data_IF_206073264800
#
_entry.id   IF_206073264800
#
_cell.length_a   1.000
_cell.length_b   1.000
_cell.length_c   1.000
_cell.angle_alpha   90.00
_cell.angle_beta   90.00
_cell.angle_gamma   90.00
#
_symmetry.space_group_name_H-M   'P 1'
#
loop_
_entity.id
_entity.type
_entity.pdbx_description
1 polymer ?
#
# COMPACT_ATOMS: atom_id res chain seq x y z
N UNK A 1 -32.08 46.89 35.88
CA UNK A 1 -32.44 46.71 36.89
C UNK A 1 -33.41 48.55 35.67
N UNK A 2 -34.76 48.60 35.93
CA UNK A 2 -36.14 47.79 36.74
C UNK A 2 -36.82 47.13 35.96
N UNK A 3 -37.51 46.32 36.36
CA UNK A 3 -38.14 44.77 36.17
C UNK A 3 -39.93 45.27 35.79
N UNK A 4 -40.68 44.72 34.94
CA UNK A 4 -42.27 44.93 35.39
C UNK A 4 -42.59 43.55 35.10
N UNK A 5 -43.59 42.81 35.96
CA UNK A 5 -44.09 41.49 35.63
C UNK A 5 -45.83 41.88 34.93
N UNK A 6 -46.21 40.40 34.05
CA UNK A 6 -47.57 40.79 33.98
C UNK A 6 -48.11 39.57 33.33
N UNK A 7 -49.12 39.48 33.98
CA UNK A 7 -50.05 37.79 34.02
C UNK A 7 -51.77 38.10 34.04
N UNK A 8 -52.14 37.52 33.28
CA UNK A 8 -53.67 37.98 33.23
C UNK A 8 -54.27 36.67 32.46
N UNK A 9 -55.42 35.90 33.36
CA UNK A 9 -56.67 34.90 33.23
C UNK A 9 -56.25 34.02 31.73
N UNK A 10 -56.95 32.95 31.90
CA UNK A 10 -58.02 32.45 32.44
C UNK A 10 -58.32 31.01 32.71
N UNK A 11 -59.49 30.68 33.60
CA UNK A 11 -60.21 29.25 33.74
C UNK A 11 -61.46 29.12 33.06
N UNK A 12 -61.99 28.00 32.71
CA UNK A 12 -63.56 27.61 32.74
C UNK A 12 -63.25 25.85 32.78
N UNK A 13 -65.08 25.64 32.97
CA UNK A 13 -64.96 24.23 33.35
C UNK A 13 -66.26 23.80 33.25
N UNK A 14 -66.99 22.64 32.99
CA UNK A 14 -66.11 21.54 32.90
C UNK A 14 -66.15 20.97 31.56
N UNK A 15 -67.27 19.49 31.47
CA UNK A 15 -67.91 18.50 31.93
C UNK A 15 -68.74 17.49 31.25
N UNK A 16 -67.74 16.02 31.88
CA UNK A 16 -68.35 14.71 31.96
C UNK A 16 -68.69 14.10 30.31
N UNK A 17 -68.48 12.69 30.12
CA UNK A 17 -68.10 11.74 31.28
C UNK A 17 -67.59 10.75 30.26
N UNK A 18 -67.09 9.18 30.40
CA UNK A 18 -67.45 8.85 31.27
C UNK A 18 -65.64 7.71 32.02
N UNK A 19 -65.13 6.92 32.77
CA UNK A 19 -64.36 6.29 33.26
C UNK A 19 -65.05 5.15 32.82
N UNK A 20 -64.03 3.83 32.78
CA UNK A 20 -64.32 2.38 32.71
C UNK A 20 -63.36 1.94 33.93
N UNK A 21 -63.56 1.55 34.92
CA UNK A 21 -62.49 1.07 35.68
C UNK A 21 -61.89 -0.64 35.82
N UNK A 22 -61.10 -1.15 36.12
CA UNK A 22 -60.38 -2.25 35.90
C UNK A 22 -61.23 -3.55 36.68
N UNK A 23 -60.90 -5.14 36.22
CA UNK A 23 -61.43 -6.17 36.93
C UNK A 23 -60.51 -6.91 36.86
N UNK A 24 -59.77 -8.07 37.52
CA UNK A 24 -58.62 -9.08 37.27
C UNK A 24 -59.55 -10.26 37.56
N UNK A 25 -58.75 -10.85 36.51
CA UNK A 25 -58.70 -12.96 36.56
C UNK A 25 -57.70 -13.13 36.37
N UNK A 26 -57.12 -14.67 37.27
CA UNK A 26 -55.99 -15.20 37.64
C UNK A 26 -56.26 -16.91 37.52
N UNK A 27 -55.38 -17.92 37.23
CA UNK A 27 -54.31 -18.22 37.24
C UNK A 27 -54.03 -18.97 36.43
N UNK A 28 -52.97 -18.58 35.61
CA UNK A 28 -52.60 -20.18 34.63
C UNK A 28 -50.62 -19.87 34.59
N UNK A 29 -49.71 -20.18 35.02
CA UNK A 29 -48.63 -20.27 34.12
C UNK A 29 -48.04 -21.13 33.43
N UNK A 30 -48.28 -20.93 31.86
CA UNK A 30 -47.85 -21.60 30.51
C UNK A 30 -46.43 -21.94 30.78
N UNK A 31 -45.87 -23.04 31.28
CA UNK A 31 -44.28 -22.97 30.89
C UNK A 31 -43.51 -23.40 29.89
N UNK A 32 -43.52 -22.23 29.16
CA UNK A 32 -42.61 -22.83 27.99
C UNK A 32 -41.03 -22.76 28.80
N UNK A 33 -40.17 -23.56 28.28
CA UNK A 33 -39.11 -23.26 29.02
C UNK A 33 -37.93 -22.33 28.42
N UNK A 34 -37.77 -21.31 29.36
CA UNK A 34 -36.69 -20.59 28.84
C UNK A 34 -35.40 -21.27 28.78
N UNK A 35 -35.45 -21.18 27.31
CA UNK A 35 -33.95 -22.00 26.96
C UNK A 35 -32.86 -20.73 27.10
N UNK A 36 -32.30 -20.86 28.28
CA UNK A 36 -30.76 -20.53 28.83
C UNK A 36 -29.65 -21.01 27.85
N UNK A 37 -29.54 -19.80 26.38
CA UNK A 37 -28.66 -20.02 25.87
C UNK A 37 -27.19 -19.98 26.97
N UNK A 38 -27.12 -20.55 26.92
CA UNK A 38 -25.66 -21.20 27.76
C UNK A 38 -24.88 -20.64 26.63
N UNK A 39 -24.33 -19.20 26.68
CA UNK A 39 -22.82 -18.88 25.84
C UNK A 39 -21.97 -19.68 26.01
N UNK A 40 -22.10 -20.79 24.66
CA UNK A 40 -20.52 -21.57 24.81
C UNK A 40 -19.84 -20.55 24.40
N UNK A 41 -18.76 -19.88 25.64
CA UNK A 41 -17.37 -19.29 25.38
C UNK A 41 -16.65 -20.32 24.90
N UNK A 42 -16.66 -20.86 23.53
CA UNK A 42 -15.71 -21.60 22.77
C UNK A 42 -14.17 -21.00 23.17
N UNK A 43 -13.73 -21.64 23.99
CA UNK A 43 -12.51 -21.07 24.24
C UNK A 43 -11.66 -20.93 23.16
N UNK A 44 -11.36 -19.31 22.90
CA UNK A 44 -10.28 -19.07 21.52
C UNK A 44 -8.92 -19.59 21.99
N UNK A 45 -8.91 -20.80 21.43
CA UNK A 45 -7.33 -21.52 20.92
C UNK A 45 -6.47 -20.62 21.44
N UNK A 46 -5.56 -21.11 21.80
CA UNK A 46 -4.10 -20.07 22.22
C UNK A 46 -3.85 -19.76 21.29
N UNK A 47 -4.16 -18.32 20.40
CA UNK A 47 -3.38 -17.63 19.26
C UNK A 47 -1.91 -17.34 19.29
N UNK A 48 -1.44 -18.11 18.41
CA UNK A 48 -0.06 -18.18 18.60
C UNK A 48 0.51 -16.68 18.84
N UNK A 49 1.47 -16.91 19.28
CA UNK A 49 2.30 -15.38 19.35
C UNK A 49 2.82 -15.20 18.58
N UNK A 50 2.72 -13.84 17.39
CA UNK A 50 2.80 -13.42 15.90
C UNK A 50 3.90 -12.39 15.66
N UNK A 51 3.97 -11.87 17.31
CA UNK A 51 5.35 -11.06 17.18
C UNK A 51 6.46 -11.69 17.62
N UNK A 52 6.10 -12.75 18.95
CA UNK A 52 7.12 -13.78 18.57
C UNK A 52 7.93 -14.48 17.44
N UNK A 53 6.60 -14.44 16.77
CA UNK A 53 6.93 -15.60 15.68
C UNK A 53 8.10 -14.87 14.77
N UNK A 54 7.38 -13.45 14.09
CA UNK A 54 8.09 -12.71 13.42
C UNK A 54 9.27 -12.33 14.13
N UNK A 55 9.94 -11.95 15.29
CA UNK A 55 11.07 -12.09 16.01
C UNK A 55 11.58 -12.92 15.91
N UNK A 56 11.32 -14.02 15.65
CA UNK A 56 12.27 -15.58 15.53
C UNK A 56 12.51 -15.55 13.80
N UNK A 57 11.33 -14.95 13.22
CA UNK A 57 12.00 -14.86 11.96
C UNK A 57 12.93 -13.87 11.31
N UNK A 58 12.95 -12.81 12.55
CA UNK A 58 14.23 -11.71 12.27
C UNK A 58 15.21 -12.23 12.58
N UNK A 59 15.58 -12.95 13.74
CA UNK A 59 17.06 -13.93 14.19
C UNK A 59 17.36 -14.11 12.71
N UNK A 60 17.12 -14.34 11.54
CA UNK A 60 17.71 -15.03 10.45
C UNK A 60 18.10 -13.74 9.73
N UNK A 61 17.48 -12.74 9.72
CA UNK A 61 18.02 -11.11 8.75
C UNK A 61 19.20 -10.36 9.31
N UNK A 62 20.35 -10.24 9.00
CA UNK A 62 21.08 -9.64 9.46
C UNK A 62 20.93 -7.92 9.04
N UNK A 63 21.22 -7.19 10.24
CA UNK A 63 21.05 -5.68 10.53
C UNK A 63 22.19 -5.26 10.62
N UNK A 64 23.18 -4.11 10.09
CA UNK A 64 24.22 -3.54 10.62
C UNK A 64 24.65 -2.83 11.84
N UNK A 65 25.32 -2.98 12.27
CA UNK A 65 26.14 -2.53 13.48
C UNK A 65 25.38 -0.98 13.75
N UNK A 66 23.95 -0.61 14.46
CA UNK A 66 23.53 0.71 14.89
C UNK A 66 22.46 1.31 13.70
N UNK A 67 21.98 0.21 13.16
CA UNK A 67 20.82 0.22 12.23
C UNK A 67 19.82 0.49 12.83
N UNK A 68 18.51 0.59 12.24
CA UNK A 68 17.29 -0.19 12.91
C UNK A 68 16.59 -0.58 11.88
N UNK A 69 15.95 -1.41 12.01
CA UNK A 69 14.49 -2.35 11.50
C UNK A 69 13.89 -2.31 11.91
N UNK A 70 12.49 -1.85 11.80
CA UNK A 70 11.36 -2.16 11.95
C UNK A 70 10.21 -2.62 10.78
N UNK A 71 9.33 -4.04 11.32
CA UNK A 71 8.16 -4.65 9.96
C UNK A 71 7.24 -5.04 11.06
N UNK A 72 6.21 -5.06 9.91
CA UNK A 72 4.85 -5.10 10.59
C UNK A 72 4.04 -5.45 9.32
N UNK A 73 3.08 -7.08 9.60
CA UNK A 73 2.84 -7.96 8.68
C UNK A 73 1.11 -7.38 9.01
N UNK A 74 0.44 -7.87 8.22
CA UNK A 74 -1.16 -7.97 8.51
C UNK A 74 -1.62 -8.90 7.87
N UNK A 75 -2.51 -9.59 7.84
CA UNK A 75 -3.73 -10.34 6.76
C UNK A 75 -4.69 -9.77 7.09
N UNK A 76 -5.05 -8.91 6.06
CA UNK A 76 -6.54 -8.59 5.57
C UNK A 76 -8.09 -9.01 5.93
N UNK A 77 -7.33 -10.54 5.47
CA UNK A 77 -8.76 -11.22 5.73
C UNK A 77 -9.30 -11.72 7.09
N UNK A 78 -8.22 -12.24 7.46
CA UNK A 78 -8.49 -12.54 9.14
C UNK A 78 -8.40 -11.54 10.42
N UNK A 79 -7.50 -10.40 9.47
CA UNK A 79 -7.35 -9.17 10.57
C UNK A 79 -6.17 -9.36 11.48
N UNK A 80 -5.46 -10.46 11.37
CA UNK A 80 -4.51 -11.34 12.16
C UNK A 80 -3.04 -10.20 11.99
N UNK A 81 -2.10 -9.93 12.73
CA UNK A 81 -1.15 -8.77 12.86
C UNK A 81 0.05 -9.59 13.08
N UNK A 82 1.37 -9.23 12.67
CA UNK A 82 2.46 -9.43 13.48
C UNK A 82 3.54 -7.79 13.19
N UNK A 83 4.23 -7.88 14.32
CA UNK A 83 5.12 -6.89 14.90
C UNK A 83 6.68 -7.04 15.19
N UNK A 84 7.40 -6.49 14.67
CA UNK A 84 8.93 -6.75 14.88
C UNK A 84 9.64 -5.19 15.33
N UNK A 85 10.14 -4.88 16.09
CA UNK A 85 11.17 -3.58 16.10
C UNK A 85 10.04 -1.97 16.19
N UNK A 86 10.44 -1.55 17.69
CA UNK A 86 9.97 -0.12 17.46
C UNK A 86 10.45 0.71 16.98
N UNK A 87 10.16 2.41 17.16
CA UNK A 87 10.64 3.61 16.28
C UNK A 87 9.79 4.41 15.36
N UNK A 88 10.50 5.05 15.49
CA UNK A 88 9.67 6.59 14.53
C UNK A 88 11.13 6.91 13.20
N UNK A 89 10.87 6.50 11.94
CA UNK A 89 11.79 6.64 10.76
C UNK A 89 11.77 7.42 9.84
N UNK A 90 12.11 8.04 9.17
CA UNK A 90 11.78 9.22 7.96
C UNK A 90 11.31 8.34 6.81
N UNK A 91 10.35 8.76 6.39
CA UNK A 91 9.32 8.20 4.99
C UNK A 91 10.08 7.67 3.72
N UNK A 92 11.20 8.66 3.73
CA UNK A 92 12.10 8.99 2.34
C UNK A 92 10.95 8.67 1.22
N UNK A 93 10.51 7.85 -0.07
CA UNK A 93 9.58 7.82 -0.75
C UNK A 93 8.57 6.98 -0.48
N UNK A 94 7.84 6.47 0.80
CA UNK A 94 6.45 5.77 0.40
C UNK A 94 5.90 6.61 1.00
N UNK A 95 5.84 8.20 1.65
CA UNK A 95 5.05 9.05 2.21
C UNK A 95 4.17 9.12 0.35
N UNK A 96 4.74 9.06 -0.62
CA UNK A 96 3.87 9.64 -1.55
C UNK A 96 2.74 8.63 -2.02
N UNK A 97 2.35 7.32 -1.16
CA UNK A 97 1.22 7.16 -1.36
C UNK A 97 -0.07 7.88 -0.05
N UNK A 98 0.70 7.92 0.68
CA UNK A 98 0.12 8.79 1.94
C UNK A 98 -0.07 10.64 1.50
N UNK A 99 0.11 11.09 0.85
CA UNK A 99 0.27 12.31 0.30
C UNK A 99 -0.87 11.88 -0.92
N UNK A 100 -0.61 10.49 -2.12
CA UNK A 100 -1.71 10.72 -2.69
C UNK A 100 -3.39 10.42 -1.67
N UNK A 101 -3.27 9.56 -0.49
CA UNK A 101 -4.16 9.12 0.27
C UNK A 101 -5.28 10.65 0.85
N UNK A 102 -4.74 11.46 1.28
CA UNK A 102 -4.50 12.70 1.91
C UNK A 102 -4.96 13.52 0.67
N UNK A 103 -4.86 13.80 -0.66
CA UNK A 103 -5.28 14.21 -2.04
C UNK A 103 -6.77 13.44 -2.22
N UNK A 104 -6.58 12.64 -2.16
CA UNK A 104 -8.44 11.75 -2.65
C UNK A 104 -8.78 11.82 -1.31
N UNK A 105 -8.73 11.93 -0.34
CA UNK A 105 -9.66 12.02 0.63
C UNK A 105 -9.87 13.89 0.77
N UNK A 106 -8.72 14.55 0.67
CA UNK A 106 -9.69 16.03 0.09
C UNK A 106 -10.40 16.44 -1.18
N UNK A 107 -10.32 15.56 -2.15
CA UNK A 107 -10.97 15.46 -3.13
C UNK A 107 -12.19 15.07 -3.01
N UNK A 108 -12.73 14.27 -2.27
CA UNK A 108 -14.47 13.13 -1.82
C UNK A 108 -14.64 14.29 -0.69
N UNK A 109 -13.86 14.92 0.43
CA UNK A 109 -14.83 15.78 1.18
C UNK A 109 -15.45 17.41 0.53
N UNK A 110 -14.39 17.49 -1.12
CA UNK A 110 -14.92 18.67 -2.05
C UNK A 110 -15.59 18.28 -2.86
N UNK A 111 -16.25 17.17 -3.19
CA UNK A 111 -17.05 15.99 -3.87
C UNK A 111 -16.61 16.61 -5.17
N UNK A 112 -15.21 16.59 -5.73
CA UNK A 112 -14.69 16.63 -7.06
C UNK A 112 -13.74 15.17 -7.24
N UNK A 113 -13.60 14.97 -8.62
CA UNK A 113 -12.84 13.99 -9.09
C UNK A 113 -11.67 14.97 -8.81
N UNK A 114 -10.46 13.95 -8.66
CA UNK A 114 -8.57 15.03 -9.49
C UNK A 114 -8.82 15.35 -10.82
N UNK A 115 -8.05 16.47 -11.15
CA UNK A 115 -8.06 16.94 -12.08
C UNK A 115 -7.17 16.12 -13.26
N UNK A 116 -6.74 16.28 -14.38
CA UNK A 116 -6.05 16.37 -15.08
C UNK A 116 -4.21 16.20 -14.35
N UNK A 117 -4.18 17.05 -14.28
CA UNK A 117 -2.63 17.53 -13.76
C UNK A 117 -2.42 16.74 -12.37
N UNK A 118 -3.66 16.71 -11.34
CA UNK A 118 -3.11 15.90 -10.43
C UNK A 118 -3.04 14.80 -10.58
N UNK A 119 -4.10 13.86 -11.69
CA UNK A 119 -3.62 12.63 -12.10
C UNK A 119 -2.19 12.45 -12.53
N UNK A 120 -1.56 13.32 -13.61
CA UNK A 120 -0.34 13.63 -14.08
C UNK A 120 0.72 13.18 -13.55
N UNK A 121 0.59 14.02 -12.24
CA UNK A 121 1.83 13.79 -11.23
C UNK A 121 1.00 12.90 -10.09
N UNK A 122 0.07 12.13 -9.97
CA UNK A 122 -0.39 10.83 -9.31
C UNK A 122 0.39 9.83 -9.64
N UNK A 123 0.28 9.46 -10.93
CA UNK A 123 0.82 8.48 -12.31
C UNK A 123 2.24 8.92 -11.98
N UNK A 124 3.29 9.85 -11.78
CA UNK A 124 4.51 10.24 -12.19
C UNK A 124 5.05 9.62 -10.43
N UNK A 125 4.00 10.33 -9.76
CA UNK A 125 4.98 9.60 -8.38
C UNK A 125 5.20 8.42 -7.93
N UNK A 126 3.81 7.64 -7.88
CA UNK A 126 3.77 6.20 -7.45
C UNK A 126 4.70 5.81 -8.33
N UNK A 127 4.41 5.45 -9.79
CA UNK A 127 5.15 4.48 -10.51
C UNK A 127 6.25 4.65 -10.90
N UNK A 128 6.67 5.92 -10.80
CA UNK A 128 8.08 6.45 -11.53
C UNK A 128 9.11 7.00 -10.19
N UNK A 129 8.69 7.40 -9.36
CA UNK A 129 9.16 7.85 -7.76
C UNK A 129 9.09 8.73 -8.08
N UNK A 130 8.40 9.57 -8.54
CA UNK A 130 9.10 10.97 -9.58
C UNK A 130 8.79 12.05 -8.07
N UNK A 131 9.99 13.17 -8.02
CA UNK A 131 10.17 13.74 -6.62
C UNK A 131 9.51 15.27 -7.22
N UNK A 132 9.45 15.91 -8.62
CA UNK A 132 9.03 16.84 -8.20
C UNK A 132 7.45 17.42 -8.59
N UNK A 133 6.71 15.62 -9.03
CA UNK A 133 5.38 15.60 -9.06
C UNK A 133 4.86 15.13 -7.45
N UNK A 134 5.58 14.59 -6.63
CA UNK A 134 5.79 14.72 -4.79
C UNK A 134 5.37 15.57 -4.59
N UNK A 135 6.55 16.70 -4.55
CA UNK A 135 6.46 17.97 -4.17
C UNK A 135 5.40 19.45 -4.59
N UNK A 136 4.83 19.20 -5.67
CA UNK A 136 3.48 19.53 -6.35
C UNK A 136 2.19 19.09 -5.84
N UNK A 137 2.13 17.90 -4.93
CA UNK A 137 1.15 17.33 -4.45
C UNK A 137 1.02 17.70 -3.43
N UNK A 138 2.52 17.86 -2.37
CA UNK A 138 2.58 18.12 -1.14
C UNK A 138 2.11 19.67 -0.82
N UNK A 139 2.49 20.39 -2.09
CA UNK A 139 2.01 21.30 -1.79
C UNK A 139 0.30 21.69 -1.90
N UNK A 140 0.08 20.87 -3.17
CA UNK A 140 -1.36 20.96 -3.29
C UNK A 140 -2.19 20.28 -2.18
N UNK A 141 -2.02 19.27 -1.10
CA UNK A 141 -2.72 18.96 -0.15
C UNK A 141 -2.47 20.04 0.92
N UNK A 142 -1.75 20.94 0.95
CA UNK A 142 -1.27 21.80 2.44
C UNK A 142 -0.34 21.75 3.07
N UNK A 143 0.42 20.60 2.36
CA UNK A 143 1.97 20.37 3.20
C UNK A 143 1.90 19.78 4.78
N UNK A 144 2.34 19.97 5.38
CA UNK A 144 2.22 18.74 6.94
C UNK A 144 1.23 19.01 7.54
N UNK A 145 0.55 20.14 7.65
CA UNK A 145 -0.75 20.35 7.95
C UNK A 145 -1.95 20.26 7.34
N UNK A 146 -1.89 19.37 5.72
CA UNK A 146 -2.36 18.55 4.89
C UNK A 146 -2.52 17.71 4.98
N UNK A 147 -1.35 16.91 5.58
CA UNK A 147 -1.21 15.40 5.58
C UNK A 147 -1.43 14.64 7.08
N UNK A 148 -0.80 15.74 8.08
CA UNK A 148 -1.67 15.25 9.57
C UNK A 148 -3.17 15.32 9.97
N UNK A 149 -3.85 16.53 9.02
CA UNK A 149 -5.28 16.26 9.00
C UNK A 149 -6.15 15.40 8.26
N UNK A 150 -5.12 14.54 7.58
CA UNK A 150 -5.68 13.07 6.71
C UNK A 150 -5.53 11.94 7.79
N UNK A 151 -4.08 12.01 7.87
CA UNK A 151 -3.49 11.36 8.46
C UNK A 151 -3.92 11.04 9.86
N UNK A 152 -4.87 11.64 10.97
CA UNK A 152 -5.89 11.76 11.59
C UNK A 152 -7.33 11.15 11.83
N UNK A 153 -7.67 11.22 10.51
CA UNK A 153 -8.99 10.22 10.31
C UNK A 153 -8.41 9.23 9.45
N UNK A 154 -7.40 8.93 8.64
CA UNK A 154 -7.07 7.63 8.34
C UNK A 154 -6.46 6.61 9.06
N UNK A 155 -5.98 6.95 10.27
CA UNK A 155 -5.34 6.25 11.57
C UNK A 155 -4.27 6.18 11.74
N UNK A 156 -3.74 7.11 11.07
CA UNK A 156 -1.90 7.33 11.13
C UNK A 156 -2.04 8.40 12.57
N UNK A 157 -1.52 8.31 13.53
CA UNK A 157 -1.65 9.08 15.24
C UNK A 157 -0.30 9.24 15.05
N UNK A 158 0.86 8.10 14.61
CA UNK A 158 2.11 8.03 15.24
C UNK A 158 3.11 8.96 13.77
N UNK A 159 2.23 9.32 12.53
CA UNK A 159 3.42 9.74 11.46
C UNK A 159 2.82 11.36 11.66
N UNK A 160 3.93 11.98 11.11
CA UNK A 160 4.28 13.28 11.22
C UNK A 160 4.80 14.14 10.04
N UNK A 161 4.05 15.07 9.39
CA UNK A 161 4.45 15.78 8.59
C UNK A 161 5.77 16.15 7.96
N UNK A 162 6.86 16.30 7.34
CA UNK A 162 8.04 17.14 7.23
C UNK A 162 7.93 18.15 7.18
N UNK A 163 9.16 19.27 7.92
CA UNK A 163 8.73 20.38 7.72
C UNK A 163 9.02 21.55 6.22
N UNK A 164 7.84 21.87 6.07
CA UNK A 164 8.07 22.70 5.04
C UNK A 164 7.56 21.96 3.29
N UNK A 165 8.91 22.03 3.00
CA UNK A 165 9.00 21.11 1.63
C UNK A 165 9.68 20.10 1.83
N UNK A 166 9.87 19.46 2.47
CA UNK A 166 10.81 18.62 3.04
C UNK A 166 9.45 17.21 3.52
N UNK A 167 9.17 16.74 2.21
CA UNK A 167 7.98 15.72 2.67
C UNK A 167 8.31 14.54 2.73
N UNK A 168 10.15 14.06 2.45
CA UNK A 168 10.54 12.92 2.55
C UNK A 168 10.85 12.51 4.13
N UNK A 169 11.20 14.01 4.60
CA UNK A 169 11.21 13.91 6.53
C UNK A 169 10.30 13.53 7.16
N UNK A 170 8.95 13.35 6.24
CA UNK A 170 8.08 12.89 7.34
C UNK A 170 8.36 11.68 7.82
N UNK A 171 7.72 11.22 9.11
CA UNK A 171 8.04 10.47 10.19
C UNK A 171 7.19 9.23 10.27
N UNK A 172 7.11 8.09 10.63
CA UNK A 172 6.39 7.18 10.87
C UNK A 172 6.51 6.12 11.36
N UNK A 173 5.88 5.37 12.57
CA UNK A 173 5.59 3.84 12.38
C UNK A 173 5.42 3.16 11.49
N UNK A 174 6.01 1.77 11.53
CA UNK A 174 5.38 0.51 10.97
C UNK A 174 3.52 0.23 11.41
N UNK A 175 3.50 0.03 12.29
CA UNK A 175 2.09 -0.04 12.43
C UNK A 175 0.77 1.18 11.62
N UNK A 176 1.39 2.59 11.45
CA UNK A 176 0.86 3.53 11.03
C UNK A 176 1.18 3.65 9.69
N UNK A 177 1.87 2.31 8.60
CA UNK A 177 2.03 2.35 7.31
C UNK A 177 1.14 0.90 7.20
N UNK A 178 1.09 0.33 7.86
CA UNK A 178 -0.11 -1.12 8.07
C UNK A 178 -1.76 -0.05 7.97
N UNK A 179 -1.71 0.91 8.90
CA UNK A 179 -2.98 1.50 8.77
C UNK A 179 -2.99 2.27 7.55
N UNK A 180 -2.05 3.01 7.08
CA UNK A 180 -2.59 3.34 5.88
C UNK A 180 -2.44 2.34 4.37
N UNK A 181 -1.93 0.94 4.22
CA UNK A 181 -2.73 -0.26 3.58
C UNK A 181 -3.72 -0.71 3.88
N UNK A 182 -4.54 -0.41 5.10
CA UNK A 182 -6.06 -1.05 5.15
C UNK A 182 -6.65 0.24 4.49
N UNK A 183 -6.67 1.30 4.26
CA UNK A 183 -7.16 2.07 3.78
C UNK A 183 -6.92 2.38 2.38
N UNK A 184 -5.99 1.54 2.08
CA UNK A 184 -5.70 0.98 0.54
C UNK A 184 -6.37 0.27 0.08
N UNK A 185 -6.04 -1.18 0.85
CA UNK A 185 -6.23 -2.49 0.43
C UNK A 185 -7.26 -2.99 0.65
N UNK A 186 -7.62 -2.59 2.02
CA UNK A 186 -9.20 -2.77 3.26
C UNK A 186 -10.58 -2.81 2.54
N UNK A 187 -11.39 -3.87 3.42
CA UNK A 187 -12.62 -3.20 2.74
C UNK A 187 -13.02 -2.05 3.67
N UNK A 188 -13.14 -1.79 4.94
CA UNK A 188 -13.19 -0.59 5.82
C UNK A 188 -12.17 0.38 5.67
N UNK A 189 -12.54 1.69 4.67
CA UNK A 189 -11.56 2.64 4.45
C UNK A 189 -12.78 3.85 4.13
N UNK A 190 -12.22 4.93 4.62
CA UNK A 190 -12.72 6.32 4.57
C UNK A 190 -12.33 6.69 3.35
N UNK A 191 -11.46 6.13 2.09
CA UNK A 191 -11.32 6.04 0.79
C UNK A 191 -12.43 5.21 -0.08
N UNK A 192 -13.24 6.33 -0.70
CA UNK A 192 -13.44 5.67 -1.55
C UNK A 192 -13.09 4.17 -2.62
N UNK A 193 -14.66 3.64 -3.12
CA UNK A 193 -14.15 2.49 -3.75
C UNK A 193 -13.37 3.14 -5.25
N UNK A 194 -13.15 3.96 -5.41
CA UNK A 194 -12.67 4.41 -6.88
C UNK A 194 -11.46 4.52 -6.64
N UNK A 195 -11.41 5.70 -5.11
CA UNK A 195 -10.33 6.18 -5.02
C UNK A 195 -9.24 5.07 -4.53
N UNK A 196 -9.52 3.90 -3.94
CA UNK A 196 -9.10 2.56 -3.48
C UNK A 196 -8.42 1.96 -5.13
N UNK A 197 -9.25 1.75 -5.70
CA UNK A 197 -9.09 1.54 -7.11
C UNK A 197 -7.93 1.92 -8.14
N UNK A 198 -7.76 3.51 -7.76
CA UNK A 198 -6.86 4.03 -8.33
C UNK A 198 -5.40 3.79 -7.50
N UNK A 199 -5.41 4.35 -6.77
CA UNK A 199 -4.09 3.96 -6.14
C UNK A 199 -3.41 2.49 -6.12
N UNK A 200 -4.39 1.80 -5.75
CA UNK A 200 -4.07 0.00 -5.99
C UNK A 200 -3.42 0.40 -7.41
N UNK A 201 -4.01 0.58 -8.16
CA UNK A 201 -3.47 0.36 -10.15
C UNK A 201 -1.80 1.05 -9.64
N UNK A 202 -1.87 2.32 -9.52
CA UNK A 202 -0.41 2.86 -9.21
C UNK A 202 0.68 2.45 -9.21
N UNK A 203 0.37 1.29 -7.59
CA UNK A 203 0.99 0.29 -7.04
C UNK A 203 1.25 -0.58 -7.53
N UNK A 204 0.46 -1.77 -8.54
CA UNK A 204 0.61 -2.24 -9.05
C UNK A 204 1.30 -2.21 -10.85
N UNK A 205 1.38 -0.92 -11.20
CA UNK A 205 2.19 -0.55 -12.27
C UNK A 205 3.47 0.23 -12.29
N UNK A 206 3.90 -0.17 -10.85
CA UNK A 206 5.26 0.66 -11.01
C UNK A 206 6.33 0.20 -11.88
N UNK A 207 7.62 1.11 -12.04
CA UNK A 207 8.54 1.09 -12.83
C UNK A 207 9.48 -0.16 -12.35
N UNK A 208 10.20 -0.74 -13.27
CA UNK A 208 10.85 -2.19 -13.31
C UNK A 208 11.97 -1.80 -11.95
N UNK A 209 12.40 -0.93 -12.16
CA UNK A 209 13.74 -0.06 -10.89
C UNK A 209 13.19 -0.39 -9.56
N UNK A 210 12.10 0.11 -9.99
CA UNK A 210 10.98 -0.05 -8.39
C UNK A 210 10.37 -1.35 -7.92
N UNK A 211 10.43 -2.31 -8.55
CA UNK A 211 10.27 -3.53 -8.04
C UNK A 211 11.40 -4.40 -7.49
N UNK A 212 11.23 -3.90 -6.12
CA UNK A 212 11.77 -4.82 -5.35
C UNK A 212 11.44 -4.63 -4.11
N UNK A 213 11.63 -4.86 -2.96
CA UNK A 213 12.03 -4.74 -0.81
C UNK A 213 10.28 -6.03 -1.22
N UNK A 214 9.00 -5.80 -0.74
CA UNK A 214 8.05 -6.04 -0.34
C UNK A 214 8.04 -7.06 -0.95
N UNK A 215 7.72 -6.96 -2.69
CA UNK A 215 7.30 -7.88 -3.33
C UNK A 215 8.90 -9.11 -3.34
N UNK A 216 9.71 -8.92 -2.87
CA UNK A 216 10.13 -10.65 -2.61
C UNK A 216 9.95 -11.64 -2.37
N UNK A 217 8.75 -11.54 -1.17
CA UNK A 217 8.22 -12.46 -0.70
C UNK A 217 6.84 -13.06 -1.69
N UNK A 218 6.44 -12.33 -2.37
CA UNK A 218 5.48 -12.83 -2.96
C UNK A 218 5.25 -13.89 -4.65
N UNK A 219 4.25 -14.62 -4.48
CA UNK A 219 4.27 -15.75 -4.81
C UNK A 219 4.25 -15.42 -6.94
N UNK A 220 5.26 -15.16 -7.29
CA UNK A 220 4.92 -14.48 -8.62
C UNK A 220 4.56 -12.75 -8.43
N UNK A 221 4.15 -12.51 -9.60
CA UNK A 221 3.72 -11.19 -10.22
C UNK A 221 2.47 -10.74 -9.28
N UNK A 222 2.37 -11.03 -8.06
CA UNK A 222 1.10 -10.63 -7.32
C UNK A 222 1.73 -9.54 -6.01
N UNK A 223 1.93 -8.84 -6.50
CA UNK A 223 2.45 -7.68 -5.39
C UNK A 223 1.75 -6.21 -6.03
N UNK A 224 1.58 -5.38 -5.07
CA UNK A 224 1.14 -3.71 -5.17
C UNK A 224 2.07 -2.93 -3.82
N UNK A 225 2.75 -2.21 -4.53
CA UNK A 225 3.76 -1.42 -3.46
C UNK A 225 4.80 -0.26 -3.47
N UNK A 226 4.78 0.29 -2.64
CA UNK A 226 6.35 1.96 -2.51
C UNK A 226 6.96 1.46 -2.02
N UNK A 227 8.47 1.49 -2.26
CA UNK A 227 9.77 1.86 -2.05
C UNK A 227 10.16 3.45 -1.89
N UNK A 228 11.03 3.43 -0.76
CA UNK A 228 11.50 5.25 -0.20
C UNK A 228 12.98 4.45 0.46
N UNK A 229 13.91 5.58 -0.29
CA UNK A 229 15.30 5.29 -0.09
C UNK A 229 15.92 6.66 0.39
N UNK A 230 16.82 6.99 1.24
CA UNK A 230 17.17 8.72 1.50
C UNK A 230 18.22 8.46 1.97
N UNK A 231 19.60 9.74 1.34
CA UNK A 231 20.90 9.78 2.22
C UNK A 231 20.49 10.61 3.24
N UNK A 232 20.46 10.46 4.18
CA UNK A 232 20.66 11.57 5.98
C UNK A 232 21.94 12.02 5.30
N UNK A 233 22.00 13.78 5.15
CA UNK A 233 23.12 14.71 5.34
C UNK A 233 23.34 14.95 6.38
N UNK A 234 22.61 14.53 7.78
CA UNK A 234 23.24 14.48 8.85
C UNK A 234 23.93 13.50 9.53
N UNK A 235 23.96 12.11 8.60
CA UNK A 235 24.61 11.52 9.66
C UNK A 235 25.39 10.62 8.18
N UNK A 236 25.44 10.55 7.13
CA UNK A 236 25.89 10.28 5.91
C UNK A 236 25.19 9.05 5.36
N UNK A 237 24.50 8.13 6.73
CA UNK A 237 23.74 6.87 6.39
C UNK A 237 22.07 7.08 5.59
N UNK A 238 21.71 6.09 5.44
CA UNK A 238 20.89 5.64 4.63
C UNK A 238 19.16 5.14 5.14
N UNK A 239 18.32 5.68 5.11
CA UNK A 239 16.77 5.76 5.18
C UNK A 239 16.12 4.63 4.01
N UNK A 240 15.89 3.24 4.51
CA UNK A 240 15.54 2.24 3.22
C UNK A 240 14.12 1.54 3.77
N UNK A 241 13.28 1.90 2.81
CA UNK A 241 11.76 1.53 3.46
C UNK A 241 11.18 0.83 2.13
N UNK A 242 9.97 -0.25 2.70
CA UNK A 242 8.99 -0.79 1.02
C UNK A 242 7.95 -0.87 2.18
N UNK A 243 6.78 -0.33 1.34
CA UNK A 243 5.13 -0.88 2.04
C UNK A 243 4.86 -1.19 0.63
N UNK A 244 3.05 -2.19 1.01
CA UNK A 244 2.51 -3.09 0.14
C UNK A 244 1.80 -3.91 0.47
N UNK A 245 1.16 -4.67 -0.26
CA UNK A 245 0.35 -5.64 -0.70
C UNK A 245 1.06 -7.06 -1.34
N UNK A 246 1.48 -7.75 -0.71
CA UNK A 246 2.31 -8.98 -1.75
C UNK A 246 1.00 -10.40 -1.69
N UNK A 247 0.76 -11.26 -2.19
CA UNK A 247 0.53 -12.36 -2.13
C UNK A 247 1.18 -13.39 -2.38
N UNK A 248 1.44 -14.66 -0.77
CA UNK A 248 2.23 -14.88 -0.55
C UNK A 248 1.65 -16.84 -0.10
N UNK A 249 2.37 -17.86 0.02
CA UNK A 249 1.53 -19.17 0.32
C UNK A 249 -0.07 -18.96 -0.53
N UNK A 250 -0.38 -18.18 -1.45
CA UNK A 250 -1.57 -17.92 -1.57
C UNK A 250 -2.39 -16.87 -0.68
N UNK A 251 -2.00 -16.32 0.43
CA UNK A 251 -2.60 -15.29 0.59
C UNK A 251 -2.55 -14.01 0.62
N UNK A 252 -3.32 -12.92 0.14
CA UNK A 252 -2.65 -11.36 0.80
C UNK A 252 -2.39 -11.20 2.20
N UNK A 253 -1.33 -10.35 1.98
CA UNK A 253 -0.29 -9.59 3.06
C UNK A 253 -0.09 -7.94 3.32
N UNK A 254 -0.54 -7.36 3.84
CA UNK A 254 -0.48 -6.03 4.03
C UNK A 254 0.77 -6.04 4.50
N UNK A 255 1.89 -5.38 4.40
CA UNK A 255 3.39 -5.34 5.19
C UNK A 255 4.36 -4.09 4.77
N UNK A 256 4.93 -3.71 6.03
CA UNK A 256 5.88 -2.39 6.19
C UNK A 256 7.01 -2.94 6.48
N UNK A 257 8.48 -2.46 5.83
CA UNK A 257 9.27 -2.83 6.30
C UNK A 257 9.97 -1.28 6.30
N UNK A 258 10.71 -1.02 7.50
CA UNK A 258 11.37 0.26 7.82
C UNK A 258 12.55 0.36 8.22
N UNK A 259 13.70 1.22 7.81
CA UNK A 259 14.68 0.84 8.35
C UNK A 259 15.82 2.30 8.10
N UNK A 260 16.54 2.73 9.00
CA UNK A 260 17.34 3.93 9.14
C UNK A 260 18.62 3.59 9.71
N UNK A 261 19.73 4.22 9.28
CA UNK A 261 21.17 3.94 9.68
C UNK A 261 21.97 3.17 8.73
N UNK A 262 21.57 2.20 8.12
CA UNK A 262 22.15 1.82 6.85
C UNK A 262 23.23 2.52 6.37
N UNK A 263 24.93 1.59 5.82
CA UNK A 263 25.98 2.14 5.52
C UNK A 263 26.01 2.75 3.87
N UNK A 264 25.08 1.51 3.22
CA UNK A 264 25.16 2.19 1.55
C UNK A 264 23.10 1.29 1.21
N UNK A 265 22.93 1.82 0.00
CA UNK A 265 21.53 1.61 -0.27
C UNK A 265 21.64 0.35 -0.19
N UNK A 266 22.24 -0.15 -0.93
CA UNK A 266 21.95 -1.67 -0.78
C UNK A 266 21.97 -2.60 0.24
N UNK A 267 22.56 -2.44 1.37
CA UNK A 267 22.26 -3.04 2.64
C UNK A 267 21.22 -2.88 3.26
N UNK A 268 20.52 -2.14 3.83
CA UNK A 268 18.96 -1.86 3.87
C UNK A 268 17.87 -2.65 2.60
N UNK A 269 18.27 -2.59 1.67
CA UNK A 269 17.90 -4.14 0.81
C UNK A 269 17.72 -5.29 1.57
N UNK A 270 17.08 -5.31 2.27
CA UNK A 270 16.63 -6.59 3.19
C UNK A 270 16.73 -7.79 2.89
N UNK A 271 17.52 -9.18 2.91
CA UNK A 271 17.13 -10.63 2.40
C UNK A 271 16.00 -10.53 1.86
N UNK A 272 15.97 -10.52 0.68
CA UNK A 272 14.74 -10.18 -0.39
C UNK A 272 14.54 -9.52 -1.64
N UNK A 273 15.55 -8.71 -1.84
CA UNK A 273 16.48 -7.75 -2.73
C UNK A 273 16.76 -9.05 -3.38
N UNK A 274 16.95 -9.28 -4.98
CA UNK A 274 17.08 -10.07 -5.33
C UNK A 274 18.95 -10.00 -5.89
N UNK A 275 19.46 -10.90 -5.07
CA UNK A 275 21.03 -11.38 -5.14
C UNK A 275 21.46 -12.60 -5.65
N UNK A 276 21.70 -13.07 -7.17
CA UNK A 276 21.38 -14.16 -8.05
C UNK A 276 22.69 -15.16 -7.20
N UNK A 277 21.99 -16.50 -6.66
CA UNK A 277 22.76 -17.86 -6.29
C UNK A 277 24.06 -17.96 -5.33
N UNK A 278 24.29 -17.24 -4.34
CA UNK A 278 24.60 -18.40 -3.29
C UNK A 278 23.90 -19.18 -2.93
N UNK A 279 24.16 -20.94 -2.41
CA UNK A 279 24.10 -21.64 -2.49
C UNK A 279 23.43 -22.23 -0.85
N UNK A 280 22.48 -21.21 -0.21
CA UNK A 280 21.55 -21.69 1.37
C UNK A 280 20.79 -20.59 1.52
N UNK A 281 20.05 -21.54 2.33
CA UNK A 281 18.63 -20.41 2.56
C UNK A 281 17.52 -20.39 1.98
N UNK A 282 16.37 -20.59 1.92
CA UNK A 282 14.93 -20.19 1.45
C UNK A 282 14.56 -20.16 2.86
N UNK A 283 14.10 -18.63 3.20
CA UNK A 283 13.27 -18.57 4.27
C UNK A 283 12.16 -18.66 3.26
N UNK A 284 11.46 -19.24 3.91
CA UNK A 284 10.10 -19.83 3.60
C UNK A 284 8.97 -19.26 4.69
N UNK A 285 7.50 -18.59 4.92
CA UNK A 285 7.08 -18.26 5.72
C UNK A 285 5.80 -19.08 5.05
N UNK A 286 6.15 -20.68 6.08
CA UNK A 286 5.13 -21.64 6.10
C UNK A 286 4.18 -21.67 7.30
N UNK A 287 3.17 -20.94 7.24
CA UNK A 287 2.75 -21.32 8.34
C UNK A 287 2.28 -22.98 8.75
N UNK A 288 2.13 -22.96 9.83
CA UNK A 288 2.70 -24.44 10.77
C UNK A 288 1.98 -25.44 10.16
N UNK A 289 2.61 -26.82 9.98
CA UNK A 289 1.85 -27.87 9.32
C UNK A 289 1.45 -28.50 10.16
N UNK A 290 -0.14 -28.71 10.32
CA UNK A 290 -1.31 -29.38 11.28
C UNK A 290 -1.54 -30.11 10.01
N UNK A 291 -1.79 -31.25 10.39
CA UNK A 291 -1.94 -32.58 9.53
C UNK A 291 -3.70 -32.26 8.72
N UNK A 292 -3.91 -32.86 7.55
CA UNK A 292 -5.28 -32.30 6.60
C UNK A 292 -6.21 -32.97 7.46
N UNK A 293 -7.51 -31.94 7.47
CA UNK A 293 -8.65 -32.60 8.17
C UNK A 293 -9.56 -32.60 6.70
N UNK A 294 -9.34 -33.91 6.76
CA UNK A 294 -10.21 -34.47 5.42
C UNK A 294 -11.49 -33.82 5.14
N UNK A 295 -11.88 -32.86 4.33
CA UNK A 295 -13.53 -32.71 3.94
C UNK A 295 -13.57 -33.30 2.23
N UNK A 296 -14.21 -34.15 2.52
CA UNK A 296 -15.02 -34.62 1.60
C UNK A 296 -16.28 -34.03 0.85
N UNK A 297 -15.95 -33.86 -0.16
CA UNK A 297 -17.50 -32.30 -1.00
C UNK A 297 -18.61 -33.21 -0.73
N UNK A 298 -19.30 -33.52 -0.05
CA UNK A 298 -20.70 -33.92 0.00
C UNK A 298 -22.13 -32.67 -0.78
N UNK A 299 -22.19 -33.42 -1.95
CA UNK A 299 -23.57 -33.21 -2.73
C UNK A 299 -24.12 -31.45 -3.21
N UNK A 300 -23.89 -31.62 -4.09
CA UNK A 300 -24.40 -30.84 -4.94
C UNK A 300 -24.91 -31.71 -6.16
N UNK A 301 -26.16 -31.20 -7.05
CA UNK A 301 -26.34 -32.18 -7.70
C UNK A 301 -25.98 -31.72 -9.45
N UNK A 302 -26.37 -32.30 -10.55
CA UNK A 302 -25.69 -31.99 -11.84
C UNK A 302 -26.66 -31.23 -12.67
N UNK A 303 -25.86 -30.63 -13.50
CA UNK A 303 -26.48 -30.27 -15.22
C UNK A 303 -27.44 -29.18 -15.28
N UNK A 304 -27.60 -28.92 -16.82
CA UNK A 304 -27.38 -29.90 -18.26
C UNK A 304 -25.61 -28.96 -18.64
N UNK A 305 -25.40 -29.76 -19.65
CA UNK A 305 -24.56 -29.23 -20.87
C UNK A 305 -25.37 -28.84 -21.75
N UNK A 306 -24.65 -27.80 -22.57
CA UNK A 306 -24.93 -27.59 -24.04
C UNK A 306 -23.89 -27.66 -24.88
N UNK A 307 -24.04 -28.24 -25.99
CA UNK A 307 -22.39 -28.78 -26.64
C UNK A 307 -22.32 -27.57 -27.54
N UNK A 308 -21.30 -27.46 -27.97
CA UNK A 308 -19.98 -26.64 -29.13
C UNK A 308 -20.94 -26.64 -30.76
N UNK A 309 -20.76 -26.33 -31.46
CA UNK A 309 -21.06 -26.13 -32.79
C UNK A 309 -19.89 -25.00 -34.00
N UNK A 310 -19.65 -25.20 -34.54
CA UNK A 310 -18.95 -24.63 -35.74
C UNK A 310 -18.14 -23.11 -35.82
N UNK A 311 -17.08 -22.99 -35.86
CA UNK A 311 -16.33 -22.10 -36.02
C UNK A 311 -16.54 -20.97 -37.12
N UNK A 312 -16.60 -20.02 -37.41
CA UNK A 312 -16.70 -19.27 -38.72
C UNK A 312 -15.79 -18.29 -39.24
N UNK A 313 -15.26 -18.16 -39.53
CA UNK A 313 -14.33 -17.13 -39.85
C UNK A 313 -14.66 -15.64 -40.76
N UNK A 314 -14.07 -14.72 -40.20
CA UNK A 314 -13.94 -13.67 -40.44
C UNK A 314 -13.03 -12.71 -40.68
N UNK A 315 -12.23 -12.55 -40.99
CA UNK A 315 -11.06 -11.85 -41.73
C UNK A 315 -11.51 -10.26 -41.03
N UNK A 316 -10.42 -9.55 -40.47
CA UNK A 316 -10.56 -8.06 -40.12
C UNK A 316 -9.73 -7.58 -41.62
N UNK A 317 -9.96 -6.46 -41.99
CA UNK A 317 -9.59 -5.25 -43.09
C UNK A 317 -8.51 -4.97 -42.23
N UNK A 318 -7.29 -4.42 -42.97
CA UNK A 318 -6.06 -3.93 -42.74
C UNK A 318 -6.11 -2.48 -43.07
N UNK A 319 -5.31 -1.72 -42.13
CA UNK A 319 -5.74 -0.61 -41.85
C UNK A 319 -4.59 0.21 -43.52
N UNK A 320 -4.79 1.31 -44.33
CA UNK A 320 -4.00 1.59 -44.73
C UNK A 320 -2.59 2.07 -44.80
N UNK A 321 -1.44 1.96 -45.30
CA UNK A 321 -0.27 2.75 -45.15
C UNK A 321 -0.29 3.82 -45.67
N UNK A 322 0.35 4.83 -44.98
CA UNK A 322 0.94 6.22 -45.45
C UNK A 322 1.82 6.42 -46.47
N UNK A 323 1.73 6.88 -47.83
CA UNK A 323 2.88 7.14 -49.09
C UNK A 323 3.58 8.21 -49.16
N UNK A 324 5.11 7.99 -49.10
CA UNK A 324 6.20 8.51 -49.07
C UNK A 324 6.30 9.81 -49.29
N UNK A 325 6.96 11.28 -48.67
CA UNK A 325 7.38 12.12 -48.94
C UNK A 325 8.86 12.48 -49.02
N UNK A 326 10.08 13.21 -49.77
CA UNK A 326 11.24 13.86 -49.62
C UNK A 326 11.32 14.18 -50.96
N UNK A 327 12.80 14.88 -51.22
CA UNK A 327 13.08 15.64 -50.37
C UNK A 327 13.84 16.74 -50.42
N UNK A 328 14.53 17.23 -48.96
CA UNK A 328 15.05 18.53 -48.65
C UNK A 328 15.28 20.01 -49.69
N UNK A 329 15.27 20.70 -48.62
CA UNK A 329 16.21 22.03 -48.98
C UNK A 329 16.66 22.81 -47.39
N UNK A 330 17.84 23.51 -47.60
CA UNK A 330 18.27 24.05 -46.70
C UNK A 330 18.77 25.36 -46.41
N UNK A 331 19.12 25.62 -45.30
CA UNK A 331 20.40 27.40 -44.96
C UNK A 331 19.92 28.71 -44.52
N UNK A 332 20.00 29.58 -44.09
CA UNK A 332 21.47 29.56 -42.72
C UNK A 332 21.04 30.11 -41.88
N UNK A 333 21.75 30.65 -40.93
CA UNK A 333 21.62 31.19 -39.60
C UNK A 333 21.70 32.78 -38.96
N UNK A 334 21.41 32.69 -37.87
CA UNK A 334 21.67 34.33 -37.04
C UNK A 334 22.59 33.70 -35.58
N UNK A 335 22.87 34.42 -34.94
CA UNK A 335 23.37 35.09 -34.27
C UNK A 335 23.05 35.83 -32.91
N UNK A 336 23.57 36.13 -31.59
CA UNK A 336 23.10 36.94 -30.82
C UNK A 336 22.97 36.53 -29.12
N UNK A 337 24.68 36.87 -28.97
CA UNK A 337 25.00 36.77 -27.45
C UNK A 337 24.51 37.61 -26.30
N UNK A 338 24.19 36.95 -24.91
CA UNK A 338 24.02 38.34 -23.80
C UNK A 338 24.01 37.36 -22.84
N UNK A 339 24.76 37.63 -21.76
CA UNK A 339 25.22 36.58 -20.87
C UNK A 339 23.75 36.75 -19.24
N UNK A 340 23.57 35.93 -18.23
CA UNK A 340 23.18 35.92 -16.98
C UNK A 340 23.82 34.73 -16.02
N UNK A 341 23.54 34.93 -14.79
CA UNK A 341 24.15 34.23 -13.79
C UNK A 341 23.81 32.47 -13.61
N UNK A 342 24.72 31.77 -12.94
CA UNK A 342 24.50 30.54 -12.77
C UNK A 342 23.95 30.11 -11.78
N UNK A 343 22.97 28.82 -11.67
CA UNK A 343 22.91 28.17 -10.63
C UNK A 343 22.78 26.72 -11.36
N UNK A 344 23.99 26.02 -11.00
CA UNK A 344 24.13 24.72 -11.00
C UNK A 344 23.74 23.42 -9.79
N UNK A 345 22.40 22.72 -10.09
CA UNK A 345 22.20 21.75 -9.35
C UNK A 345 23.39 20.41 -9.64
N UNK A 346 23.67 20.18 -8.31
CA UNK A 346 24.55 18.79 -8.41
C UNK A 346 24.32 17.59 -8.72
N UNK A 347 23.11 17.75 -9.24
CA UNK A 347 22.38 15.97 -9.21
C UNK A 347 22.28 15.88 -10.68
N UNK A 348 22.97 15.79 -11.68
CA UNK A 348 22.71 15.19 -13.03
C UNK A 348 23.86 14.18 -12.85
N UNK A 349 23.87 12.98 -12.54
CA UNK A 349 24.92 12.11 -12.95
C UNK A 349 25.26 11.09 -13.97
N UNK A 350 25.41 11.70 -15.53
CA UNK A 350 24.60 10.50 -16.98
C UNK A 350 24.89 9.30 -16.47
N UNK A 351 24.42 8.00 -16.85
CA UNK A 351 24.80 7.35 -17.15
C UNK A 351 24.51 6.65 -18.28
N UNK A 352 26.35 6.68 -19.03
CA UNK A 352 25.81 6.34 -20.25
C UNK A 352 26.90 4.66 -20.34
N UNK A 353 26.36 4.06 -20.92
CA UNK A 353 26.26 2.20 -21.16
C UNK A 353 27.94 2.05 -21.67
N UNK A 354 28.54 2.09 -20.70
CA UNK A 354 30.00 1.00 -21.54
C UNK A 354 29.86 -0.63 -21.77
N UNK A 355 29.95 -0.65 -23.12
CA UNK A 355 29.92 -1.80 -23.71
C UNK A 355 31.22 -2.52 -23.40
N UNK A 356 31.17 -3.51 -22.76
CA UNK A 356 31.64 -4.81 -22.28
C UNK A 356 31.60 -5.49 -23.78
N UNK A 357 32.54 -6.17 -24.37
CA UNK A 357 32.94 -7.17 -25.26
C UNK A 357 33.25 -8.49 -24.60
N UNK A 358 32.38 -9.33 -24.69
CA UNK A 358 32.86 -10.99 -24.22
C UNK A 358 33.82 -11.29 -25.45
N UNK A 359 34.93 -12.41 -25.36
CA UNK A 359 35.76 -12.92 -26.37
C UNK A 359 35.98 -14.20 -25.62
N UNK A 360 35.26 -14.92 -26.93
CA UNK A 360 34.67 -16.53 -26.40
C UNK A 360 36.18 -17.20 -26.82
N UNK A 361 36.05 -18.18 -25.57
CA UNK A 361 37.85 -18.61 -25.41
C UNK A 361 37.65 -19.91 -25.69
N UNK A 362 37.84 -20.86 -26.85
CA UNK A 362 37.33 -22.03 -27.81
C UNK A 362 38.10 -23.08 -26.61
N UNK A 363 37.67 -24.20 -25.41
CA UNK A 363 37.71 -25.14 -25.02
C UNK A 363 38.88 -26.38 -26.21
N UNK A 364 39.93 -26.11 -26.34
CA UNK A 364 40.41 -27.92 -26.41
C UNK A 364 40.25 -29.09 -26.22
N UNK A 365 39.58 -29.90 -26.80
CA UNK A 365 39.60 -31.02 -26.15
C UNK A 365 40.45 -31.86 -26.08
N UNK A 366 41.28 -32.79 -25.32
CA UNK A 366 42.30 -33.50 -25.35
C UNK A 366 42.25 -34.94 -26.52
N UNK A 367 42.85 -35.20 -26.39
CA UNK A 367 43.22 -36.73 -27.28
C UNK A 367 44.34 -37.47 -27.22
N UNK A 368 44.24 -38.70 -27.24
CA UNK A 368 45.22 -39.37 -27.55
C UNK A 368 45.86 -39.20 -29.14
N UNK A 369 47.41 -39.93 -29.00
CA UNK A 369 47.96 -41.11 -28.04
C UNK A 369 49.79 -41.11 -28.34
N UNK A 370 50.00 -41.99 -27.39
CA UNK A 370 51.36 -42.60 -27.51
C UNK A 370 52.12 -42.79 -28.89
N UNK A 371 53.66 -43.12 -28.76
CA UNK A 371 54.42 -43.11 -27.70
C UNK A 371 55.52 -41.73 -27.92
#
# INVERSE_FOLDING_TARGET
MPAVVGTVAGTVYVKERAHAAGGAVSSAPSSSPTARQEASVEAAEPREDRDALLEKAMESVTVEDGAKVAVAVLDPDSGDSARYGDGTFDTASIVKVDILAALLLQAQDAHRRLTAQERSYATAMIENSDNASASALWDAIGRADGLDRANKRLGLTDTAGGEGTLWGLTRTTAADQLALLRQVFGEESLLSQASRTYVRGLMEEIAEDQSWGVSAVADGSRWALKNGWLPRSTTGLWDINSIGRVTAGGHDYLVAVLSDGNSTKAEGDLPGGGGRAGRGGRVRLTAGRGAPVQWLPGCVLPRPRHSATAAASRTRPRPPAPSPTQPGECAPPRSGSGPGPKYLSPYAAACRPSGFRFRAASSAAAGSMRP
#
